data_IF_934005009730
#
_entry.id   IF_934005009730
#
_cell.length_a   1.000
_cell.length_b   1.000
_cell.length_c   1.000
_cell.angle_alpha   90.00
_cell.angle_beta   90.00
_cell.angle_gamma   90.00
#
_symmetry.space_group_name_H-M   'P 1'
#
loop_
_entity.id
_entity.type
_entity.pdbx_description
1 polymer ?
#
# COMPACT_ATOMS: atom_id res chain seq x y z
N UNK A 1 59.90 -73.15 -31.13
CA UNK A 1 59.23 -72.01 -30.99
C UNK A 1 57.64 -72.31 -30.58
N UNK A 2 57.12 -71.92 -29.25
CA UNK A 2 56.14 -72.26 -28.94
C UNK A 2 55.84 -70.60 -28.31
N UNK A 3 54.77 -69.76 -29.02
CA UNK A 3 54.48 -68.14 -28.76
C UNK A 3 53.44 -68.26 -27.17
N UNK A 4 54.43 -67.26 -26.46
CA UNK A 4 53.80 -66.97 -24.75
C UNK A 4 52.88 -66.34 -25.18
N UNK A 5 51.30 -67.01 -25.26
CA UNK A 5 50.00 -66.40 -25.42
C UNK A 5 49.31 -66.79 -23.96
N UNK A 6 50.02 -66.10 -22.99
CA UNK A 6 49.22 -65.93 -22.04
C UNK A 6 49.73 -64.76 -20.88
N UNK A 7 48.14 -64.44 -20.75
CA UNK A 7 48.56 -63.20 -19.40
C UNK A 7 47.69 -61.52 -19.91
N UNK A 8 47.43 -61.39 -20.82
CA UNK A 8 46.23 -59.88 -21.61
C UNK A 8 45.29 -60.46 -20.66
N UNK A 9 44.36 -61.45 -21.02
CA UNK A 9 42.92 -61.36 -20.54
C UNK A 9 42.87 -60.94 -18.67
N UNK A 10 43.92 -61.34 -17.61
CA UNK A 10 43.91 -60.69 -16.53
C UNK A 10 44.12 -59.58 -16.14
N UNK A 11 44.93 -58.66 -16.85
CA UNK A 11 44.63 -57.28 -16.78
C UNK A 11 44.29 -56.45 -17.12
N UNK A 12 43.05 -56.25 -17.78
CA UNK A 12 41.93 -55.80 -18.17
C UNK A 12 40.58 -55.95 -17.58
N UNK A 13 40.53 -57.01 -16.58
CA UNK A 13 39.72 -57.25 -15.87
C UNK A 13 40.12 -57.09 -14.46
N UNK A 14 41.60 -56.84 -14.10
CA UNK A 14 41.90 -55.90 -12.79
C UNK A 14 41.81 -54.17 -13.50
N UNK A 15 41.68 -54.13 -14.37
CA UNK A 15 41.82 -52.60 -14.46
C UNK A 15 39.84 -52.11 -14.62
N UNK A 16 38.95 -53.01 -14.77
CA UNK A 16 37.50 -52.43 -14.98
C UNK A 16 37.37 -52.67 -13.48
N UNK A 17 37.65 -54.19 -12.78
CA UNK A 17 37.15 -53.22 -11.06
C UNK A 17 38.29 -52.38 -10.38
N UNK A 18 39.40 -51.95 -10.69
CA UNK A 18 39.95 -50.79 -10.66
C UNK A 18 38.89 -49.56 -10.98
N UNK A 19 38.27 -49.49 -11.82
CA UNK A 19 37.49 -48.67 -12.18
C UNK A 19 36.03 -47.95 -11.64
N UNK A 20 35.50 -49.94 -11.07
CA UNK A 20 34.22 -49.60 -10.64
C UNK A 20 34.69 -49.24 -9.16
N UNK A 21 35.67 -49.58 -8.52
CA UNK A 21 35.88 -49.63 -7.24
C UNK A 21 36.20 -47.70 -6.73
N UNK A 22 37.03 -47.54 -8.03
CA UNK A 22 36.92 -45.55 -8.13
C UNK A 22 35.88 -45.12 -8.20
N UNK A 23 34.87 -45.92 -9.26
CA UNK A 23 33.76 -45.21 -9.61
C UNK A 23 32.22 -45.24 -8.50
N UNK A 24 32.78 -46.29 -7.37
CA UNK A 24 31.53 -46.29 -5.95
C UNK A 24 32.10 -45.61 -5.09
N UNK A 25 33.54 -45.21 -5.14
CA UNK A 25 34.01 -44.05 -3.58
C UNK A 25 33.76 -42.91 -4.32
N UNK A 26 34.00 -42.72 -5.86
CA UNK A 26 33.64 -41.04 -6.41
C UNK A 26 32.72 -40.84 -6.37
N UNK A 27 31.64 -41.75 -6.80
CA UNK A 27 30.39 -41.04 -7.39
C UNK A 27 29.68 -40.84 -6.26
N UNK A 28 29.32 -41.18 -4.76
CA UNK A 28 29.10 -40.77 -3.73
C UNK A 28 29.37 -39.37 -3.18
N UNK A 29 30.90 -39.30 -3.62
CA UNK A 29 31.29 -37.95 -3.02
C UNK A 29 31.30 -36.88 -3.93
N UNK A 30 31.36 -37.17 -5.09
CA UNK A 30 30.12 -35.94 -6.15
C UNK A 30 29.03 -35.86 -6.32
N UNK A 31 28.31 -36.98 -5.31
CA UNK A 31 26.81 -36.61 -5.09
C UNK A 31 26.80 -35.68 -4.07
N UNK A 32 27.35 -36.13 -3.37
CA UNK A 32 27.21 -35.14 -2.10
C UNK A 32 27.70 -33.51 -2.38
N UNK A 33 28.68 -33.61 -3.20
CA UNK A 33 29.57 -32.01 -3.77
C UNK A 33 27.86 -31.84 -4.10
N UNK A 34 27.87 -32.40 -5.20
CA UNK A 34 26.30 -31.79 -6.10
C UNK A 34 25.40 -31.37 -5.40
N UNK A 35 25.17 -32.21 -3.80
CA UNK A 35 23.82 -31.65 -2.99
C UNK A 35 24.22 -30.67 -2.51
N UNK A 36 25.21 -30.80 -1.73
CA UNK A 36 25.71 -29.66 -1.01
C UNK A 36 25.83 -28.40 -1.91
N UNK A 37 26.20 -27.74 -2.96
CA UNK A 37 26.21 -27.26 -3.65
C UNK A 37 24.87 -26.83 -3.99
N UNK A 38 24.21 -27.89 -4.61
CA UNK A 38 22.77 -26.89 -4.75
C UNK A 38 22.11 -26.36 -3.59
N UNK A 39 22.55 -27.08 -2.13
CA UNK A 39 21.65 -26.48 -1.04
C UNK A 39 22.01 -25.11 -1.14
N UNK A 40 23.82 -24.56 -1.28
CA UNK A 40 24.39 -23.57 -1.13
C UNK A 40 23.42 -22.72 -2.50
N UNK A 41 23.24 -23.57 -3.22
CA UNK A 41 22.63 -22.36 -4.76
C UNK A 41 21.06 -21.64 -4.14
N UNK A 42 20.46 -22.92 -3.65
CA UNK A 42 19.27 -22.36 -2.96
C UNK A 42 18.80 -21.51 -1.96
N UNK A 43 20.22 -21.31 -0.74
CA UNK A 43 20.21 -20.71 0.24
C UNK A 43 20.86 -19.45 -0.26
N UNK A 44 21.65 -19.49 -0.95
CA UNK A 44 22.30 -17.97 -1.65
C UNK A 44 20.59 -17.23 -2.65
N UNK A 45 19.97 -18.17 -3.27
CA UNK A 45 19.20 -17.27 -3.90
C UNK A 45 17.58 -16.92 -2.80
N UNK A 46 17.24 -17.22 -2.04
CA UNK A 46 16.60 -16.71 -0.41
C UNK A 46 17.50 -16.42 0.11
N UNK A 47 18.86 -15.85 0.02
CA UNK A 47 19.19 -14.58 0.93
C UNK A 47 18.78 -13.23 0.02
N UNK A 48 19.16 -13.62 -1.23
CA UNK A 48 18.98 -12.71 -2.70
C UNK A 48 17.26 -12.45 -2.40
N UNK A 49 16.71 -13.21 -2.57
CA UNK A 49 15.28 -12.87 -2.15
C UNK A 49 15.09 -11.71 -0.99
N UNK A 50 15.36 -12.44 -0.16
CA UNK A 50 15.81 -11.89 1.54
C UNK A 50 15.91 -10.50 1.09
N UNK A 51 17.15 -10.08 0.69
CA UNK A 51 17.69 -8.76 0.31
C UNK A 51 16.61 -8.15 -0.26
N UNK A 52 16.00 -8.22 -1.55
CA UNK A 52 15.41 -7.76 -2.23
C UNK A 52 14.02 -7.07 -1.39
N UNK A 53 13.57 -8.14 -0.97
CA UNK A 53 11.97 -7.93 0.00
C UNK A 53 12.96 -7.13 0.77
N UNK A 54 13.40 -6.97 2.04
CA UNK A 54 13.68 -5.87 2.54
C UNK A 54 14.01 -4.63 2.21
N UNK A 55 14.79 -4.71 0.82
CA UNK A 55 14.86 -3.43 0.64
C UNK A 55 13.63 -2.65 -0.76
N UNK A 56 12.57 -3.55 -0.93
CA UNK A 56 11.08 -3.10 -1.44
C UNK A 56 10.13 -2.73 0.22
N UNK A 57 10.32 -3.42 1.28
CA UNK A 57 9.41 -3.30 2.06
C UNK A 57 9.86 -1.46 2.61
N UNK A 58 11.11 -1.17 2.80
CA UNK A 58 11.68 0.02 3.52
C UNK A 58 11.83 1.07 2.61
N UNK A 59 11.12 0.86 0.83
CA UNK A 59 10.38 1.75 0.08
C UNK A 59 9.11 1.75 0.43
N UNK A 60 8.86 0.76 0.49
CA UNK A 60 7.02 1.31 0.53
C UNK A 60 6.65 1.50 1.63
N UNK A 61 7.16 1.50 3.21
CA UNK A 61 7.52 1.87 4.24
C UNK A 61 7.92 4.00 4.42
N UNK A 62 8.85 3.97 3.25
CA UNK A 62 9.50 5.51 2.99
C UNK A 62 7.92 6.17 2.23
N UNK A 63 7.31 5.64 1.12
CA UNK A 63 6.31 5.95 0.63
C UNK A 63 5.20 6.41 1.20
N UNK A 64 4.60 5.39 2.37
CA UNK A 64 3.49 5.28 3.24
C UNK A 64 3.57 6.60 4.06
N UNK A 65 4.64 6.80 4.40
CA UNK A 65 5.12 7.66 6.13
C UNK A 65 4.90 9.01 4.85
N UNK A 66 5.79 9.10 3.80
CA UNK A 66 4.97 10.80 3.06
C UNK A 66 3.88 10.80 2.71
N UNK A 67 3.37 9.71 2.07
CA UNK A 67 1.40 9.78 2.12
C UNK A 67 0.42 10.43 3.33
N UNK A 68 1.32 9.50 4.48
CA UNK A 68 0.28 10.01 5.85
C UNK A 68 1.11 11.25 6.46
N UNK A 69 2.20 11.54 6.40
CA UNK A 69 2.59 13.54 6.83
C UNK A 69 1.41 14.24 5.72
N UNK A 70 2.09 13.90 4.27
CA UNK A 70 1.08 14.82 3.48
C UNK A 70 -0.77 14.77 3.35
N UNK A 71 -1.34 13.75 4.36
CA UNK A 71 -2.73 13.97 4.23
C UNK A 71 -2.64 14.74 6.07
N UNK A 72 -1.69 14.25 6.57
CA UNK A 72 -2.11 15.44 8.03
C UNK A 72 -2.05 16.72 7.91
N UNK A 73 -0.60 17.03 7.10
CA UNK A 73 -0.04 18.86 6.63
C UNK A 73 -1.25 19.24 6.09
N UNK A 74 -2.10 18.59 5.01
CA UNK A 74 -3.05 18.81 4.12
C UNK A 74 -4.69 19.19 5.09
N UNK A 75 -4.48 18.24 5.86
CA UNK A 75 -5.71 18.60 7.16
C UNK A 75 -5.40 19.34 8.05
N UNK A 76 -4.04 19.82 8.18
CA UNK A 76 -3.83 20.71 8.99
C UNK A 76 -3.93 22.28 8.67
N UNK A 77 -3.48 22.16 7.21
CA UNK A 77 -3.65 23.76 6.31
C UNK A 77 -4.95 23.84 6.16
N UNK A 78 -6.29 22.87 6.24
CA UNK A 78 -7.31 23.16 6.27
C UNK A 78 -8.16 23.33 7.06
N UNK A 79 -7.55 23.14 8.17
CA UNK A 79 -7.79 23.43 9.85
C UNK A 79 -6.87 24.95 10.09
N UNK A 80 -6.19 25.54 9.83
CA UNK A 80 -5.32 26.63 9.99
C UNK A 80 -5.43 27.69 9.25
N UNK A 81 -6.84 27.34 8.55
CA UNK A 81 -7.42 28.55 7.10
C UNK A 81 -8.05 29.40 8.17
N UNK A 82 -8.85 30.27 7.08
CA UNK A 82 -9.50 31.10 7.70
C UNK A 82 -10.70 30.62 8.52
N UNK A 83 -10.76 31.41 9.66
CA UNK A 83 -11.89 31.05 10.56
C UNK A 83 -13.34 30.93 10.69
N UNK A 84 -13.65 32.21 9.54
CA UNK A 84 -14.98 32.13 9.67
C UNK A 84 -14.65 31.23 7.95
N UNK A 85 -14.62 30.47 7.60
CA UNK A 85 -14.27 30.09 6.02
C UNK A 85 -15.16 28.36 6.72
N UNK A 86 -16.37 27.85 5.91
CA UNK A 86 -16.95 26.71 6.32
C UNK A 86 -16.31 25.61 6.40
N UNK A 87 -15.29 25.59 5.87
CA UNK A 87 -14.48 24.31 5.92
C UNK A 87 -13.54 24.14 7.11
N UNK A 88 -13.02 25.44 7.30
CA UNK A 88 -12.09 25.99 8.26
C UNK A 88 -13.09 25.03 9.32
N UNK A 89 -14.30 25.60 9.65
CA UNK A 89 -14.95 24.87 11.07
C UNK A 89 -15.56 23.54 10.98
N UNK A 90 -15.51 23.36 10.06
CA UNK A 90 -16.07 21.31 9.25
C UNK A 90 -14.51 20.66 10.03
N UNK A 91 -13.52 21.27 10.03
CA UNK A 91 -12.10 20.39 10.43
C UNK A 91 -12.13 20.49 11.80
N UNK A 92 -12.14 21.87 12.35
CA UNK A 92 -12.06 21.86 13.87
C UNK A 92 -13.62 20.95 14.24
N UNK A 93 -14.46 20.69 13.88
CA UNK A 93 -16.03 20.16 14.55
C UNK A 93 -15.61 18.96 14.68
N UNK A 94 -14.82 18.52 15.78
CA UNK A 94 -14.33 16.75 15.51
C UNK A 94 -15.83 16.53 16.13
N UNK A 95 -16.87 16.94 16.52
CA UNK A 95 -18.40 15.94 16.72
C UNK A 95 -19.04 15.68 15.13
N UNK A 96 -18.44 16.39 14.27
CA UNK A 96 -19.22 16.32 12.66
C UNK A 96 -18.69 14.78 12.36
N UNK A 97 -19.67 13.75 11.89
CA UNK A 97 -19.59 12.57 11.75
C UNK A 97 -18.39 12.33 10.62
N UNK A 98 -17.80 13.18 9.51
CA UNK A 98 -17.00 12.95 8.39
C UNK A 98 -15.74 13.69 9.46
N UNK A 99 -15.61 14.37 10.00
CA UNK A 99 -14.10 14.77 10.58
C UNK A 99 -13.97 13.54 11.93
N UNK A 100 -15.04 13.50 12.59
CA UNK A 100 -14.45 11.95 14.11
C UNK A 100 -14.07 11.03 13.17
N UNK A 101 -14.92 10.76 11.89
CA UNK A 101 -14.29 9.47 11.28
C UNK A 101 -12.94 9.39 10.90
N UNK A 102 -12.20 10.51 10.31
CA UNK A 102 -10.99 11.24 10.03
C UNK A 102 -10.31 11.13 10.95
N UNK A 103 -10.46 11.58 11.99
CA UNK A 103 -9.57 11.81 13.61
C UNK A 103 -9.74 10.53 14.05
N UNK A 104 -10.06 9.31 13.53
CA UNK A 104 -10.44 8.00 14.61
C UNK A 104 -9.60 7.15 13.29
N UNK A 105 -9.50 7.48 12.34
CA UNK A 105 -8.40 6.79 11.50
C UNK A 105 -7.52 7.45 11.33
N UNK A 106 -7.00 8.97 11.26
CA UNK A 106 -5.51 9.19 11.95
C UNK A 106 -4.88 8.23 13.32
N UNK A 107 -5.94 8.52 14.15
CA UNK A 107 -5.29 7.93 15.52
C UNK A 107 -4.85 6.51 14.95
N UNK A 108 -5.52 5.82 14.46
CA UNK A 108 -5.82 4.06 13.89
C UNK A 108 -3.65 4.01 13.24
N UNK A 109 -3.87 5.02 12.27
CA UNK A 109 -3.09 5.12 11.72
C UNK A 109 -1.78 5.66 11.94
N UNK A 110 -1.93 6.22 13.27
CA UNK A 110 -0.55 6.66 14.09
C UNK A 110 -0.27 5.96 14.73
N UNK A 111 -1.13 4.82 15.46
CA UNK A 111 -0.97 3.64 16.16
C UNK A 111 -0.13 2.81 15.34
N UNK A 112 -0.86 2.26 14.30
CA UNK A 112 -0.17 1.52 13.24
C UNK A 112 1.17 2.28 12.55
N UNK A 113 1.84 3.25 12.64
CA UNK A 113 3.02 4.18 12.40
C UNK A 113 4.00 3.68 13.47
N UNK A 114 3.53 3.02 14.91
CA UNK A 114 4.31 3.78 15.78
C UNK A 114 4.62 1.89 16.31
N UNK A 115 3.81 1.05 16.02
CA UNK A 115 4.26 -0.69 16.06
C UNK A 115 4.68 -0.96 14.10
N UNK A 116 5.06 -0.50 13.20
CA UNK A 116 5.68 -0.43 12.59
C UNK A 116 7.27 -0.70 12.47
N UNK A 117 7.82 -2.63 12.49
CA UNK A 117 8.80 -2.42 12.29
C UNK A 117 9.20 -2.82 10.67
N UNK A 118 10.63 -2.11 10.17
CA UNK A 118 10.58 -2.08 8.66
C UNK A 118 11.26 -3.44 8.22
N UNK A 119 11.49 -4.45 9.02
CA UNK A 119 12.08 -5.38 8.54
C UNK A 119 11.04 -6.96 9.08
N UNK A 120 10.23 -6.10 9.20
CA UNK A 120 8.46 -7.25 9.34
C UNK A 120 7.91 -6.84 8.43
N UNK A 121 7.43 -7.84 7.47
CA UNK A 121 6.49 -7.57 6.31
C UNK A 121 5.09 -6.86 6.53
N UNK A 122 4.37 -8.32 7.32
CA UNK A 122 3.10 -7.72 8.01
C UNK A 122 2.82 -6.57 8.91
N UNK A 123 3.21 -5.73 9.51
CA UNK A 123 3.70 -4.46 9.83
C UNK A 123 3.56 -3.63 9.16
N UNK A 124 4.48 -3.25 8.17
CA UNK A 124 4.56 -2.63 6.80
C UNK A 124 3.41 -2.39 6.00
N UNK A 125 2.74 -3.90 5.56
CA UNK A 125 1.03 -4.15 4.93
C UNK A 125 0.56 -3.14 5.87
N UNK A 126 0.09 -3.49 7.32
CA UNK A 126 -0.75 -3.03 8.20
C UNK A 126 -0.79 -1.53 8.53
N UNK A 127 0.54 -0.66 8.27
CA UNK A 127 0.54 0.46 8.41
C UNK A 127 0.46 1.14 7.26
N UNK A 128 0.20 0.50 5.82
CA UNK A 128 -0.43 1.01 4.26
C UNK A 128 -1.33 0.91 4.24
N UNK A 129 -2.20 0.28 4.81
CA UNK A 129 -3.74 0.06 4.88
C UNK A 129 -4.27 0.95 5.51
N UNK A 130 -4.16 1.23 6.84
CA UNK A 130 -4.57 1.96 7.92
C UNK A 130 -3.82 3.34 7.07
N UNK A 131 -2.91 4.03 6.09
CA UNK A 131 -2.92 4.98 5.69
C UNK A 131 -3.99 5.43 4.62
N UNK A 132 -4.11 4.04 3.87
CA UNK A 132 -5.07 4.55 2.64
C UNK A 132 -6.94 3.99 2.69
N UNK A 133 -7.02 3.82 4.66
CA UNK A 133 -8.20 4.19 4.80
C UNK A 133 -8.31 5.76 5.72
N UNK A 134 -7.39 6.21 5.66
CA UNK A 134 -7.05 7.09 6.50
C UNK A 134 -7.25 8.22 4.76
N UNK A 135 -6.63 7.70 3.63
CA UNK A 135 -6.00 9.23 2.63
C UNK A 135 -7.94 8.97 1.97
N UNK A 136 -8.58 7.91 2.26
CA UNK A 136 -10.18 7.89 2.08
C UNK A 136 -11.25 8.84 2.40
N UNK A 137 -10.86 8.61 3.57
CA UNK A 137 -11.55 9.62 4.10
C UNK A 137 -11.06 10.87 4.54
N UNK A 138 -9.92 11.24 4.56
CA UNK A 138 -9.02 12.52 3.82
C UNK A 138 -10.37 13.13 2.78
N UNK A 139 -9.96 12.33 1.50
CA UNK A 139 -10.81 12.32 0.57
C UNK A 139 -12.34 13.00 0.27
N UNK A 140 -12.75 11.87 1.48
CA UNK A 140 -14.17 12.34 1.34
C UNK A 140 -14.35 13.58 2.73
N UNK A 141 -13.45 13.74 3.37
CA UNK A 141 -14.03 14.97 4.33
C UNK A 141 -13.60 16.24 3.15
N UNK A 142 -12.12 16.50 2.39
CA UNK A 142 -12.03 17.09 1.79
C UNK A 142 -13.28 17.73 0.69
N UNK A 143 -13.68 16.59 0.28
CA UNK A 143 -14.95 17.18 -1.23
C UNK A 143 -16.35 17.20 -0.04
N UNK A 144 -16.45 16.87 0.88
CA UNK A 144 -17.41 17.51 1.00
C UNK A 144 -17.47 18.81 2.06
N UNK A 145 -16.03 19.38 2.10
CA UNK A 145 -15.32 20.93 2.94
C UNK A 145 -15.69 21.58 1.69
N UNK A 146 -15.15 20.90 0.24
CA UNK A 146 -15.14 22.05 -0.67
C UNK A 146 -16.90 22.41 -1.08
N UNK A 147 -17.72 21.22 -0.83
CA UNK A 147 -19.44 21.52 -1.40
C UNK A 147 -19.45 22.01 -0.71
N UNK A 148 -19.04 22.30 1.25
CA UNK A 148 -20.12 23.57 1.69
C UNK A 148 -19.44 24.98 1.45
N UNK A 149 -17.89 24.86 0.83
CA UNK A 149 -17.49 26.13 0.94
C UNK A 149 -18.28 26.62 -0.65
N UNK A 150 -18.21 25.98 -1.39
CA UNK A 150 -18.94 26.59 -2.46
C UNK A 150 -20.41 26.53 -2.87
N UNK A 151 -21.26 26.13 -1.55
CA UNK A 151 -22.15 26.80 -1.66
C UNK A 151 -22.42 27.82 -0.72
N UNK A 152 -21.67 28.20 0.01
CA UNK A 152 -21.48 29.49 0.70
C UNK A 152 -21.29 30.68 -0.62
N UNK A 153 -20.25 30.35 -0.96
CA UNK A 153 -19.93 30.81 -1.98
C UNK A 153 -20.91 31.46 -3.41
N UNK A 154 -21.19 30.80 -3.30
CA UNK A 154 -22.81 30.82 -4.01
C UNK A 154 -23.54 31.09 -3.48
N UNK A 155 -23.92 31.05 -2.25
CA UNK A 155 -24.97 32.28 -1.15
C UNK A 155 -24.74 33.51 -1.10
N UNK A 156 -22.86 33.79 -1.11
CA UNK A 156 -22.46 34.90 -1.07
C UNK A 156 -22.94 35.44 -2.42
N UNK A 157 -22.67 35.19 -3.01
CA UNK A 157 -22.54 36.12 -4.16
C UNK A 157 -24.10 35.97 -4.51
N UNK A 158 -24.95 35.22 -4.70
CA UNK A 158 -26.32 35.34 -4.93
C UNK A 158 -26.93 37.13 -3.97
N UNK A 159 -26.87 37.23 -2.74
CA UNK A 159 -27.13 38.30 -2.07
C UNK A 159 -26.54 39.06 -2.31
N UNK A 160 -24.97 39.43 -3.12
CA UNK A 160 -24.20 40.39 -3.56
C UNK A 160 -24.99 41.27 -5.01
N UNK A 161 -25.32 40.56 -5.74
CA UNK A 161 -25.64 40.72 -7.29
C UNK A 161 -26.81 40.31 -7.58
N UNK A 162 -27.77 39.77 -7.04
CA UNK A 162 -29.76 39.48 -7.75
C UNK A 162 -29.90 40.23 -6.63
N UNK A 163 -31.21 41.51 -6.30
CA UNK A 163 -32.00 42.42 -6.85
C UNK A 163 -32.86 40.69 -5.56
N UNK A 164 -33.62 41.71 -4.78
CA UNK A 164 -33.73 40.90 -4.14
C UNK A 164 -35.65 40.18 -4.58
N UNK A 165 -35.91 40.96 -5.49
CA UNK A 165 -37.21 40.34 -6.17
C UNK A 165 -37.05 39.21 -7.30
N UNK A 166 -35.30 38.97 -7.70
CA UNK A 166 -35.06 37.14 -8.41
C UNK A 166 -34.41 36.27 -7.50
N UNK A 167 -34.34 36.75 -6.00
CA UNK A 167 -33.78 35.72 -5.00
C UNK A 167 -35.29 35.41 -4.43
N UNK A 168 -36.11 35.83 -4.51
CA UNK A 168 -37.84 35.55 -4.21
C UNK A 168 -38.29 34.92 -5.56
N UNK A 169 -38.07 34.69 -6.80
CA UNK A 169 -38.13 34.13 -7.58
C UNK A 169 -37.49 32.38 -7.75
N UNK A 170 -36.36 32.45 -7.63
CA UNK A 170 -35.58 31.40 -6.88
C UNK A 170 -35.32 30.73 -5.47
N UNK A 171 -35.95 31.31 -4.68
CA UNK A 171 -36.26 30.53 -3.66
C UNK A 171 -36.50 29.06 -3.33
N UNK A 172 -37.74 29.18 -4.36
CA UNK A 172 -38.43 27.75 -3.91
C UNK A 172 -37.82 26.55 -5.16
N UNK A 173 -36.91 26.93 -5.39
CA UNK A 173 -35.70 26.72 -6.47
C UNK A 173 -34.41 25.47 -5.35
N UNK A 174 -34.52 26.30 -4.67
CA UNK A 174 -32.87 25.77 -3.81
C UNK A 174 -33.47 24.34 -3.01
N UNK A 175 -34.01 24.09 -2.39
CA UNK A 175 -34.74 23.10 -2.26
C UNK A 175 -33.96 21.46 -2.39
N UNK A 176 -34.71 22.09 -3.98
CA UNK A 176 -34.19 20.75 -5.09
C UNK A 176 -32.74 20.65 -5.60
N UNK A 177 -32.27 21.74 -5.69
CA UNK A 177 -30.42 22.05 -5.81
C UNK A 177 -30.19 21.51 -5.19
N UNK A 178 -30.53 21.30 -3.77
CA UNK A 178 -29.79 20.85 -2.64
C UNK A 178 -29.88 19.75 -2.56
N UNK A 179 -31.25 19.33 -2.58
CA UNK A 179 -31.61 17.59 -2.84
C UNK A 179 -30.50 17.05 -4.22
N UNK A 180 -30.54 17.52 -5.37
CA UNK A 180 -29.77 17.29 -5.60
C UNK A 180 -28.55 17.18 -5.89
N UNK A 181 -27.61 18.08 -5.37
CA UNK A 181 -25.92 18.28 -4.79
C UNK A 181 -25.89 17.01 -3.87
N UNK A 182 -26.74 17.18 -3.13
CA UNK A 182 -26.63 15.70 -1.57
C UNK A 182 -26.57 14.60 -2.62
N UNK A 183 -27.49 14.13 -3.31
CA UNK A 183 -27.73 13.18 -4.05
C UNK A 183 -26.17 12.61 -5.24
N UNK A 184 -25.81 13.99 -5.64
CA UNK A 184 -24.46 13.77 -6.35
C UNK A 184 -23.21 13.45 -5.38
N UNK A 185 -23.41 14.16 -4.84
CA UNK A 185 -22.41 14.22 -3.11
C UNK A 185 -22.45 12.31 -2.82
N UNK A 186 -23.36 12.37 -2.28
CA UNK A 186 -23.65 10.47 -2.49
C UNK A 186 -23.00 9.81 -3.00
N UNK A 187 -23.50 10.15 -4.19
CA UNK A 187 -22.93 9.23 -5.58
C UNK A 187 -21.93 9.07 -5.34
N UNK A 188 -20.96 10.08 -5.29
CA UNK A 188 -19.32 10.53 -5.33
C UNK A 188 -19.16 9.17 -4.23
N UNK A 189 -19.48 9.85 -3.48
CA UNK A 189 -18.89 8.50 -1.83
C UNK A 189 -18.99 7.54 -2.47
N UNK A 190 -20.29 7.03 -2.85
CA UNK A 190 -20.14 5.65 -2.54
C UNK A 190 -19.01 5.03 -3.80
N UNK A 191 -18.73 6.01 -4.96
CA UNK A 191 -17.30 5.24 -5.76
C UNK A 191 -16.13 5.04 -4.59
N UNK A 192 -16.41 5.47 -3.40
CA UNK A 192 -15.03 5.24 -2.54
C UNK A 192 -15.19 3.98 -1.79
N UNK A 193 -16.57 3.57 -1.43
CA UNK A 193 -16.92 2.59 -0.33
C UNK A 193 -16.75 1.44 -0.69
N UNK A 194 -15.96 1.27 -2.40
CA UNK A 194 -15.81 -0.26 -3.39
C UNK A 194 -14.97 -0.51 -2.19
N UNK A 195 -14.41 -1.52 -1.69
CA UNK A 195 -13.12 -2.15 -1.48
C UNK A 195 -13.12 -3.54 -3.09
N UNK A 196 -11.72 -3.65 -3.79
CA UNK A 196 -12.05 -4.48 -4.33
C UNK A 196 -12.60 -4.47 -5.88
N UNK A 197 -11.79 -3.78 -6.74
CA UNK A 197 -12.18 -3.67 -8.11
C UNK A 197 -10.18 -3.39 -8.51
N UNK A 198 -9.71 -4.27 -8.41
CA UNK A 198 -8.41 -4.58 -8.69
C UNK A 198 -7.66 -5.73 -8.27
#
# INVERSE_FOLDING_TARGET
>A
MRANRGNRLPSWAAWLSVAALAGLTIGPVVAVLAAGACAAALTAEEVGYRRRARAYFARLHRTTLRRHDAILDAWMTMRDGDADRPSTRLADDVLRAPTARFVTLAARSTDARNLVRPREHETVVAYREAVSDLELAWRRLELHARGIDAWSDARRWGRERLPESATALVAPLVPVVRAAARNALRAAESRFSTPGAR
#
